data_IF_561444738341
#
_entry.id   IF_561444738341
#
_cell.length_a   1.000
_cell.length_b   1.000
_cell.length_c   1.000
_cell.angle_alpha   90.00
_cell.angle_beta   90.00
_cell.angle_gamma   90.00
#
_symmetry.space_group_name_H-M   'P 1'
#
loop_
_entity.id
_entity.type
_entity.pdbx_description
1 polymer ?
#
# COMPACT_ATOMS: atom_id res chain seq x y z
N UNK A 1 -35.56 -33.50 -6.80
CA UNK A 1 -34.72 -32.29 -7.67
C UNK A 1 -33.62 -31.67 -7.22
N UNK A 2 -32.48 -31.66 -7.62
CA UNK A 2 -31.30 -31.11 -6.49
C UNK A 2 -30.73 -30.24 -7.44
N UNK A 3 -30.62 -29.15 -7.42
CA UNK A 3 -29.92 -28.17 -8.03
C UNK A 3 -29.07 -27.17 -7.30
N UNK A 4 -27.53 -27.39 -7.50
CA UNK A 4 -26.41 -27.02 -7.18
C UNK A 4 -25.80 -25.45 -7.82
N UNK A 5 -25.84 -24.77 -6.63
CA UNK A 5 -24.57 -24.00 -7.45
C UNK A 5 -24.20 -23.00 -5.72
N UNK A 6 -23.17 -23.35 -5.39
CA UNK A 6 -21.47 -22.42 -5.02
C UNK A 6 -22.31 -21.72 -3.97
N UNK A 7 -21.63 -21.99 -2.67
CA UNK A 7 -20.56 -20.83 -1.75
C UNK A 7 -18.95 -20.84 -2.56
N UNK A 8 -18.91 -19.75 -3.23
CA UNK A 8 -17.64 -19.85 -3.71
C UNK A 8 -17.31 -18.07 -3.84
N UNK A 9 -17.00 -17.51 -2.17
CA UNK A 9 -16.17 -16.53 -1.99
C UNK A 9 -15.13 -16.31 -0.98
N UNK A 10 -14.25 -17.62 -1.39
CA UNK A 10 -13.01 -18.04 -0.63
C UNK A 10 -12.34 -16.83 0.58
N UNK A 11 -12.33 -17.62 1.54
CA UNK A 11 -11.60 -17.13 2.50
C UNK A 11 -10.91 -16.26 2.16
N UNK A 12 -10.95 -14.99 2.92
CA UNK A 12 -10.18 -13.71 2.96
C UNK A 12 -9.42 -14.26 4.54
N UNK A 13 -8.01 -15.52 4.17
CA UNK A 13 -7.85 -15.72 5.07
C UNK A 13 -6.71 -14.53 6.49
N UNK A 14 -6.73 -14.17 7.43
CA UNK A 14 -5.77 -13.18 8.00
C UNK A 14 -4.01 -13.36 7.58
N UNK A 15 -4.09 -12.87 6.74
CA UNK A 15 -3.12 -12.13 6.26
C UNK A 15 -2.76 -10.51 6.84
N UNK A 16 -3.30 -9.92 8.08
CA UNK A 16 -3.95 -9.09 8.51
C UNK A 16 -2.62 -7.63 9.01
N UNK A 17 -1.84 -7.32 8.15
CA UNK A 17 -0.85 -6.33 8.52
C UNK A 17 -1.20 -5.22 7.73
N UNK A 18 -1.36 -5.34 6.71
CA UNK A 18 -1.18 -4.32 5.34
C UNK A 18 -2.65 -4.41 4.41
N UNK A 19 -2.76 -3.38 4.23
CA UNK A 19 -3.07 -3.19 2.85
C UNK A 19 -2.85 -3.92 1.91
N UNK A 20 -3.72 -5.04 0.73
CA UNK A 20 -3.01 -5.37 -0.58
C UNK A 20 -2.33 -4.07 -1.25
N UNK A 21 -2.64 -3.19 -1.49
CA UNK A 21 -1.46 -2.19 -2.14
C UNK A 21 -0.35 -1.71 -1.03
N UNK A 22 -0.60 -1.82 0.14
CA UNK A 22 0.88 -1.23 0.37
C UNK A 22 2.10 -2.74 0.94
N UNK A 23 1.26 -4.01 0.62
CA UNK A 23 2.40 -5.12 0.57
C UNK A 23 3.08 -5.00 -0.90
N UNK A 24 2.37 -4.62 -1.77
CA UNK A 24 3.11 -4.22 -2.94
C UNK A 24 3.86 -3.19 -3.07
N UNK A 25 3.64 -1.73 -2.02
CA UNK A 25 4.87 -1.15 -1.75
C UNK A 25 5.74 -1.47 -1.84
N UNK A 26 5.13 -2.18 -0.03
CA UNK A 26 6.67 -2.42 0.73
C UNK A 26 7.75 -3.95 0.22
N UNK A 27 6.97 -4.58 -0.45
CA UNK A 27 7.65 -5.64 -1.84
C UNK A 27 8.51 -4.83 -2.73
N UNK A 28 8.50 -3.82 -3.69
CA UNK A 28 9.44 -3.01 -4.19
C UNK A 28 10.53 -2.62 -3.29
N UNK A 29 9.56 -1.63 -1.95
CA UNK A 29 10.40 -0.93 -1.59
C UNK A 29 11.58 -1.84 -0.72
N UNK A 30 11.53 -3.04 -0.99
CA UNK A 30 12.68 -4.13 -0.13
C UNK A 30 13.56 -4.10 -0.85
N UNK A 31 12.96 -3.83 -2.43
CA UNK A 31 14.33 -4.26 -3.54
C UNK A 31 15.63 -3.29 -3.63
N UNK A 32 14.70 -1.89 -3.09
CA UNK A 32 15.08 -0.51 -3.33
C UNK A 32 15.14 0.80 -2.07
N UNK A 33 15.78 -0.24 -0.97
CA UNK A 33 15.82 0.32 0.14
C UNK A 33 16.18 2.04 0.79
N UNK A 34 17.06 2.08 0.25
CA UNK A 34 17.86 3.47 0.16
C UNK A 34 17.07 4.86 -0.99
N UNK A 35 16.16 4.21 -1.64
CA UNK A 35 15.70 5.13 -3.19
C UNK A 35 14.01 5.94 -2.35
N UNK A 36 13.68 6.83 -2.65
CA UNK A 36 12.43 7.43 -2.31
C UNK A 36 11.75 6.74 -3.60
N UNK A 37 10.49 5.86 -3.06
CA UNK A 37 9.81 5.09 -4.00
C UNK A 37 8.06 5.86 -3.65
N UNK A 38 7.98 6.69 -5.03
CA UNK A 38 6.84 7.06 -6.14
C UNK A 38 6.05 6.89 -5.71
N UNK A 39 4.79 5.99 -5.54
CA UNK A 39 4.05 5.42 -5.53
C UNK A 39 2.29 6.14 -6.58
N UNK A 40 1.84 5.72 -7.55
CA UNK A 40 1.17 6.44 -8.17
C UNK A 40 -0.38 6.32 -7.77
N UNK A 41 -0.99 7.14 -7.34
CA UNK A 41 -2.66 6.85 -6.85
C UNK A 41 -3.40 7.94 -7.64
N UNK A 42 -3.69 7.72 -8.61
CA UNK A 42 -4.48 8.48 -9.66
C UNK A 42 -3.77 9.56 -10.25
N UNK A 43 -3.90 10.93 -9.80
CA UNK A 43 -3.58 11.78 -10.43
C UNK A 43 -1.98 12.46 -9.32
N UNK A 44 -1.97 11.74 -8.07
CA UNK A 44 -1.11 12.35 -7.11
C UNK A 44 0.13 10.99 -6.90
N UNK A 45 1.47 11.14 -6.49
CA UNK A 45 2.21 10.58 -6.20
C UNK A 45 1.95 10.49 -4.34
N UNK A 46 2.12 9.23 -3.75
CA UNK A 46 2.07 9.07 -2.74
C UNK A 46 3.57 8.54 -2.39
N UNK A 47 3.67 8.85 -1.25
CA UNK A 47 5.16 8.39 -0.31
C UNK A 47 4.47 7.35 1.10
N UNK A 48 5.03 6.69 1.82
CA UNK A 48 4.70 5.83 2.42
C UNK A 48 5.58 5.54 3.82
N UNK A 49 4.98 6.17 5.04
CA UNK A 49 6.36 5.73 5.95
C UNK A 49 7.33 7.04 6.03
N UNK A 50 8.60 6.44 6.02
CA UNK A 50 9.84 7.21 6.30
C UNK A 50 10.09 7.95 5.47
N UNK A 51 9.72 7.25 3.58
CA UNK A 51 9.74 8.26 2.54
C UNK A 51 8.99 9.18 2.44
N UNK A 52 7.92 9.10 3.17
CA UNK A 52 7.10 10.53 3.16
C UNK A 52 7.67 11.41 4.16
N UNK A 53 8.08 11.15 5.20
CA UNK A 53 9.33 11.95 6.26
C UNK A 53 10.12 12.73 5.31
N UNK A 54 11.08 11.96 4.38
CA UNK A 54 12.01 12.12 3.58
C UNK A 54 11.86 13.13 2.61
N UNK A 55 10.44 12.64 1.81
CA UNK A 55 10.14 13.37 1.22
C UNK A 55 9.87 15.10 1.23
N UNK A 56 9.30 14.96 2.16
CA UNK A 56 8.77 16.12 3.24
C UNK A 56 9.83 17.28 3.72
N UNK A 57 11.27 17.02 4.05
CA UNK A 57 12.20 17.47 4.28
C UNK A 57 12.56 18.19 2.73
N UNK A 58 12.98 17.08 2.05
CA UNK A 58 13.96 17.17 0.70
C UNK A 58 13.08 18.29 0.15
N UNK A 59 12.29 17.78 -0.38
CA UNK A 59 10.70 18.44 -1.28
C UNK A 59 10.11 19.46 -0.61
N UNK A 60 10.31 19.76 0.30
CA UNK A 60 9.61 21.22 1.26
C UNK A 60 8.18 20.81 1.09
N UNK A 61 7.78 19.77 1.26
CA UNK A 61 6.45 19.45 1.26
C UNK A 61 5.29 19.03 2.25
N UNK A 62 3.95 19.38 2.50
CA UNK A 62 3.49 19.41 3.54
C UNK A 62 3.32 17.67 3.85
N UNK A 63 3.65 17.21 4.99
CA UNK A 63 3.31 15.86 5.38
C UNK A 63 2.18 15.36 6.30
N UNK A 64 1.57 14.64 5.30
CA UNK A 64 0.13 14.46 6.09
C UNK A 64 -0.04 13.12 5.74
N UNK A 65 -0.85 12.71 7.30
CA UNK A 65 -0.98 11.25 7.80
C UNK A 65 -2.40 11.00 7.11
N UNK A 66 -2.77 9.58 6.63
CA UNK A 66 -3.76 9.06 6.54
C UNK A 66 -4.00 7.58 7.26
N UNK A 67 -5.14 7.30 8.05
CA UNK A 67 -5.17 6.26 9.00
C UNK A 67 -5.03 6.25 10.09
N UNK A 68 -5.25 6.14 11.01
CA UNK A 68 -4.80 6.04 12.70
C UNK A 68 -4.53 4.32 13.05
#
# INVERSE_FOLDING_TARGET
>A
MAEASSPTSARYTAAEKHTPMMQQYLGIKAQHPDLLLFYRMGDFYELFHEDAERAAKLLNITLTQRGT
#
